data_IF_749395268715
#
_entry.id   IF_749395268715
#
_cell.length_a   1.000
_cell.length_b   1.000
_cell.length_c   1.000
_cell.angle_alpha   90.00
_cell.angle_beta   90.00
_cell.angle_gamma   90.00
#
_symmetry.space_group_name_H-M   'P 1'
#
loop_
_entity.id
_entity.type
_entity.pdbx_description
1 polymer ?
#
# COMPACT_ATOMS: atom_id res chain seq x y z
N UNK A 1 -30.32 14.64 28.35
CA UNK A 1 -29.92 15.42 27.09
C UNK A 1 -28.48 15.91 26.79
N UNK A 2 -27.91 16.10 28.72
CA UNK A 2 -26.09 16.53 28.29
C UNK A 2 -24.93 15.29 28.26
N UNK A 3 -25.39 14.06 28.02
CA UNK A 3 -24.70 12.87 27.52
C UNK A 3 -25.16 13.28 25.88
N UNK A 4 -25.85 13.02 25.45
CA UNK A 4 -26.30 13.06 23.65
C UNK A 4 -25.72 14.53 23.40
N UNK A 5 -25.38 15.49 24.07
CA UNK A 5 -24.93 16.76 23.30
C UNK A 5 -23.43 16.93 23.46
N UNK A 6 -22.99 15.95 24.89
CA UNK A 6 -20.99 15.81 24.69
C UNK A 6 -20.70 15.07 23.28
N UNK A 7 -21.46 13.81 23.39
CA UNK A 7 -21.20 12.94 22.49
C UNK A 7 -21.17 13.75 20.81
N UNK A 8 -22.45 14.62 21.07
CA UNK A 8 -22.39 15.02 19.42
C UNK A 8 -21.29 16.12 19.16
N UNK A 9 -21.22 16.97 20.52
CA UNK A 9 -19.86 17.74 20.24
C UNK A 9 -18.59 16.98 20.24
N UNK A 10 -18.17 16.39 20.54
CA UNK A 10 -17.25 15.31 20.58
C UNK A 10 -17.10 14.38 18.92
N UNK A 11 -18.28 14.20 17.98
CA UNK A 11 -18.26 13.68 16.78
C UNK A 11 -17.72 15.00 15.70
N UNK A 12 -18.10 15.90 16.23
CA UNK A 12 -17.91 17.37 15.92
C UNK A 12 -16.92 17.91 15.60
N UNK A 13 -15.63 17.90 16.46
CA UNK A 13 -14.32 17.42 16.94
C UNK A 13 -13.93 17.17 16.13
N UNK A 14 -14.21 15.69 16.24
CA UNK A 14 -13.10 14.32 15.40
C UNK A 14 -13.30 15.17 13.85
N UNK A 15 -14.40 15.35 13.39
CA UNK A 15 -14.61 15.50 11.95
C UNK A 15 -14.04 16.23 11.51
N UNK A 16 -13.71 18.02 12.68
CA UNK A 16 -13.01 19.25 12.29
C UNK A 16 -12.06 18.86 12.36
N UNK A 17 -10.99 18.20 13.53
CA UNK A 17 -9.66 17.52 13.29
C UNK A 17 -9.31 16.67 12.24
N UNK A 18 -10.15 15.72 11.36
CA UNK A 18 -9.47 15.00 10.52
C UNK A 18 -10.03 15.90 9.13
N UNK A 19 -10.88 17.11 9.32
CA UNK A 19 -10.57 18.10 8.42
C UNK A 19 -9.38 19.07 8.08
N UNK A 20 -9.47 19.44 9.33
CA UNK A 20 -7.71 20.24 9.17
C UNK A 20 -6.59 19.39 9.05
N UNK A 21 -6.56 18.00 9.25
CA UNK A 21 -5.16 17.23 8.72
C UNK A 21 -5.46 16.80 7.38
N UNK A 22 -6.61 16.55 6.44
CA UNK A 22 -6.44 16.42 5.73
C UNK A 22 -6.36 17.68 4.54
N UNK A 23 -6.72 18.82 5.11
CA UNK A 23 -6.54 20.37 4.06
C UNK A 23 -4.81 20.73 4.27
N UNK A 24 -4.11 20.22 5.50
CA UNK A 24 -2.48 20.18 5.75
C UNK A 24 -1.94 19.12 5.06
N UNK A 25 -1.94 18.22 5.10
CA UNK A 25 -1.61 16.92 4.09
C UNK A 25 -1.80 16.80 2.64
N UNK A 26 -3.05 17.70 1.95
CA UNK A 26 -3.66 17.75 0.92
C UNK A 26 -2.98 19.32 0.27
N UNK A 27 -2.24 19.96 1.31
CA UNK A 27 -1.39 21.48 0.81
C UNK A 27 0.31 20.83 0.90
N UNK A 28 0.29 19.89 1.86
CA UNK A 28 2.29 19.82 1.54
C UNK A 28 2.35 19.01 0.74
N UNK A 29 0.97 17.60 -0.24
CA UNK A 29 0.70 16.84 -1.44
C UNK A 29 0.94 17.77 -2.15
N UNK A 30 0.46 18.88 -2.57
CA UNK A 30 0.10 19.33 -3.57
C UNK A 30 1.58 20.53 -3.75
N UNK A 31 2.46 20.76 -2.33
CA UNK A 31 3.80 21.84 -3.00
C UNK A 31 4.86 21.18 -3.41
N UNK A 32 4.87 19.30 -2.85
CA UNK A 32 5.67 18.69 -2.63
C UNK A 32 5.52 18.01 -4.54
N UNK A 33 4.37 18.03 -4.88
CA UNK A 33 3.94 17.81 -6.70
C UNK A 33 4.51 18.43 -7.76
N UNK A 34 4.53 20.08 -6.84
CA UNK A 34 4.73 21.14 -7.61
C UNK A 34 6.24 21.29 -8.03
N UNK A 35 7.05 20.83 -6.24
CA UNK A 35 8.52 20.68 -6.68
C UNK A 35 9.14 19.83 -7.26
N UNK A 36 8.83 18.72 -7.47
CA UNK A 36 9.24 17.50 -7.83
C UNK A 36 8.49 16.91 -8.93
N UNK A 37 7.43 17.21 -9.36
CA UNK A 37 6.32 16.70 -10.65
C UNK A 37 7.03 16.97 -11.75
N UNK A 38 7.80 18.01 -11.87
CA UNK A 38 8.52 18.38 -13.28
C UNK A 38 9.65 18.05 -13.41
N UNK A 39 10.29 17.16 -12.52
CA UNK A 39 11.76 16.61 -12.29
C UNK A 39 12.12 15.37 -12.32
N UNK A 40 10.99 14.71 -12.34
CA UNK A 40 11.18 13.15 -12.67
C UNK A 40 10.21 12.62 -13.58
N UNK A 41 10.45 12.91 -14.51
CA UNK A 41 9.67 12.05 -15.99
C UNK A 41 9.74 10.59 -15.98
N UNK A 42 9.17 9.81 -15.20
CA UNK A 42 9.26 8.32 -14.90
C UNK A 42 9.25 7.13 -15.93
N UNK A 43 8.39 7.87 -16.72
CA UNK A 43 8.30 7.05 -18.90
C UNK A 43 9.52 7.77 -19.28
N UNK A 44 10.11 8.66 -18.98
CA UNK A 44 11.95 8.53 -19.54
C UNK A 44 12.77 7.90 -18.77
N UNK A 45 12.91 7.53 -17.68
CA UNK A 45 13.62 6.83 -16.92
C UNK A 45 13.44 5.31 -16.39
N UNK A 46 12.31 4.60 -17.00
CA UNK A 46 12.02 3.38 -16.78
C UNK A 46 10.63 2.74 -18.34
N UNK A 47 11.25 1.56 -18.80
CA UNK A 47 10.61 1.08 -20.04
C UNK A 47 8.91 1.45 -19.35
N UNK A 48 7.84 1.02 -20.21
CA UNK A 48 6.44 1.21 -20.18
C UNK A 48 6.05 -0.17 -19.28
N UNK A 49 6.49 -0.59 -19.51
CA UNK A 49 6.09 -2.42 -18.74
C UNK A 49 6.78 -2.87 -17.70
N UNK A 50 7.40 -1.76 -16.99
CA UNK A 50 7.80 -1.39 -15.42
C UNK A 50 7.37 -0.68 -14.89
N UNK A 51 6.95 0.37 -15.37
CA UNK A 51 5.94 1.17 -14.96
C UNK A 51 4.37 0.89 -14.18
N UNK A 52 4.44 -0.11 -15.48
CA UNK A 52 2.91 -0.70 -15.22
C UNK A 52 3.28 -1.36 -14.17
N UNK A 53 4.40 -2.30 -13.77
CA UNK A 53 4.56 -3.31 -13.04
C UNK A 53 4.72 -2.70 -11.61
N UNK A 54 5.32 -1.65 -11.55
CA UNK A 54 5.29 -0.52 -9.87
C UNK A 54 3.80 -0.23 -9.66
N UNK A 55 2.74 0.53 -10.62
CA UNK A 55 1.58 0.57 -10.34
C UNK A 55 0.73 -0.97 -9.93
N UNK A 56 0.96 -1.97 -10.38
CA UNK A 56 0.57 -3.31 -10.06
C UNK A 56 0.91 -3.19 -9.19
N UNK A 57 1.80 -3.48 -8.04
CA UNK A 57 2.27 -3.58 -6.76
C UNK A 57 1.87 -2.51 -5.87
N UNK A 58 2.08 -1.28 -6.52
CA UNK A 58 1.30 -0.20 -5.62
C UNK A 58 -0.20 -0.41 -5.01
N UNK A 59 -0.83 -1.07 -6.13
CA UNK A 59 -2.43 -1.18 -5.67
C UNK A 59 -2.91 -2.65 -4.83
N UNK A 60 -2.05 -3.56 -5.02
CA UNK A 60 -1.34 -4.71 -4.10
C UNK A 60 -1.57 -4.50 -2.92
N UNK A 61 -0.58 -3.47 -2.60
CA UNK A 61 -0.01 -3.28 -1.29
C UNK A 61 -0.71 -2.31 -0.66
N UNK A 62 -1.81 -1.58 -1.29
CA UNK A 62 -2.79 -0.55 -1.11
C UNK A 62 -3.97 -1.38 -0.56
N UNK A 63 -4.36 -2.60 -0.80
CA UNK A 63 -5.34 -3.54 -0.72
C UNK A 63 -4.39 -4.36 0.42
N UNK A 64 -3.57 -4.84 0.68
CA UNK A 64 -2.81 -5.15 1.85
C UNK A 64 -3.09 -4.56 3.03
N UNK A 65 -2.94 -2.95 3.03
CA UNK A 65 -3.03 -2.09 4.04
C UNK A 65 -4.50 -2.04 4.34
N UNK A 66 -5.77 -1.68 3.61
CA UNK A 66 -6.93 -1.91 3.90
C UNK A 66 -7.59 -3.00 4.72
N UNK A 67 -7.13 -4.49 4.22
CA UNK A 67 -7.23 -5.61 4.63
C UNK A 67 -6.75 -5.27 6.25
N UNK A 68 -5.57 -5.51 6.31
CA UNK A 68 -4.70 -5.40 7.36
C UNK A 68 -5.79 -4.35 8.29
N UNK A 69 -5.78 -3.46 7.76
CA UNK A 69 -6.74 -2.21 9.01
C UNK A 69 -8.15 -2.95 9.37
N UNK A 70 -8.77 -3.34 8.52
CA UNK A 70 -9.90 -4.37 8.49
C UNK A 70 -10.11 -5.46 10.14
N UNK A 71 -8.67 -6.43 9.46
CA UNK A 71 -8.20 -7.23 10.55
C UNK A 71 -8.20 -6.42 12.15
N UNK A 72 -7.22 -5.80 12.32
CA UNK A 72 -6.93 -5.12 13.24
C UNK A 72 -7.95 -4.41 13.98
N UNK A 73 -8.92 -3.68 13.04
CA UNK A 73 -10.23 -2.68 13.55
C UNK A 73 -11.31 -3.92 14.27
N UNK A 74 -11.14 -5.34 13.90
CA UNK A 74 -12.07 -6.31 14.23
C UNK A 74 -11.55 -7.37 15.01
N UNK A 75 -9.99 -7.21 16.21
CA UNK A 75 -9.59 -7.86 16.69
C UNK A 75 -8.54 -7.20 18.19
N UNK A 76 -8.53 -6.10 17.79
CA UNK A 76 -7.95 -5.01 18.75
C UNK A 76 -7.85 -4.91 19.88
N UNK A 77 -9.07 -5.43 20.49
CA UNK A 77 -9.70 -5.58 22.01
C UNK A 77 -8.90 -5.49 22.81
N UNK A 78 -7.52 -5.68 22.99
CA UNK A 78 -6.44 -6.00 23.88
C UNK A 78 -5.15 -5.38 23.38
N UNK A 79 -4.67 -4.91 21.88
CA UNK A 79 -3.59 -4.84 21.71
C UNK A 79 -3.16 -2.85 21.18
N UNK A 80 -1.76 -2.66 22.11
CA UNK A 80 -1.23 -1.09 21.81
C UNK A 80 -1.41 -0.31 21.14
N UNK A 81 -3.18 0.16 21.41
CA UNK A 81 -3.90 1.06 20.29
C UNK A 81 -3.41 2.48 19.49
N UNK A 82 -2.14 2.44 20.27
CA UNK A 82 -1.42 4.26 19.56
C UNK A 82 -0.80 3.97 18.20
N UNK A 83 -0.32 2.67 18.00
CA UNK A 83 -0.14 2.47 16.58
C UNK A 83 -0.96 2.06 15.76
N UNK A 84 -1.81 1.31 15.79
CA UNK A 84 -3.29 1.30 15.54
C UNK A 84 -3.58 3.03 14.89
N UNK A 85 -3.82 3.59 15.80
CA UNK A 85 -4.77 5.01 15.37
C UNK A 85 -3.82 5.59 14.59
N UNK A 86 -2.44 5.75 15.11
CA UNK A 86 -1.43 6.04 13.67
C UNK A 86 -1.56 5.59 12.44
N UNK A 87 -2.13 4.44 12.42
CA UNK A 87 -1.72 3.77 10.80
C UNK A 87 -3.13 3.64 10.24
N UNK A 88 -4.23 3.49 11.06
CA UNK A 88 -5.58 3.73 10.83
C UNK A 88 -6.09 5.36 10.05
N UNK A 89 -5.41 6.05 10.85
CA UNK A 89 -5.59 7.93 10.59
C UNK A 89 -4.74 8.14 9.31
N UNK A 90 -3.54 7.56 8.90
CA UNK A 90 -2.58 7.63 8.00
C UNK A 90 -3.05 6.77 6.50
N UNK A 91 -3.53 6.02 6.82
CA UNK A 91 -4.33 5.56 5.37
C UNK A 91 -5.81 6.28 5.34
N UNK A 92 -6.16 6.69 5.84
CA UNK A 92 -7.70 7.14 5.87
C UNK A 92 -7.40 8.88 5.29
N UNK A 93 -6.22 9.46 6.09
CA UNK A 93 -5.55 10.56 5.11
C UNK A 93 -5.37 10.48 3.78
N UNK A 94 -4.33 9.53 3.48
CA UNK A 94 -4.10 8.87 1.87
C UNK A 94 -5.06 8.96 0.64
N UNK A 95 -6.54 8.08 1.47
CA UNK A 95 -7.75 7.77 0.81
C UNK A 95 -8.49 9.41 0.74
N UNK A 96 -8.39 10.03 1.58
CA UNK A 96 -8.96 11.41 1.85
C UNK A 96 -8.63 12.39 0.72
N UNK A 97 -7.27 12.81 0.44
CA UNK A 97 -6.83 13.29 -0.25
C UNK A 97 -7.04 12.97 -1.87
N UNK A 98 -6.89 11.73 -1.98
CA UNK A 98 -7.16 11.34 -3.30
C UNK A 98 -8.12 11.10 -3.72
N UNK A 99 -9.12 11.03 -2.89
CA UNK A 99 -10.62 11.58 -3.52
C UNK A 99 -10.90 12.92 -4.12
N UNK A 100 -11.22 12.73 -5.57
CA UNK A 100 -11.95 14.51 -6.05
C UNK A 100 -13.11 14.49 -5.14
N UNK A 101 -13.33 15.71 -4.73
CA UNK A 101 -14.36 16.07 -3.77
C UNK A 101 -15.58 16.90 -4.81
N UNK A 102 -15.18 16.82 -5.82
CA UNK A 102 -16.29 17.66 -6.91
C UNK A 102 -17.45 16.67 -6.82
N UNK A 103 -17.56 15.44 -6.23
CA UNK A 103 -18.80 15.02 -6.31
C UNK A 103 -19.82 14.53 -4.69
N UNK A 104 -20.99 14.59 -4.82
CA UNK A 104 -21.22 14.04 -3.13
C UNK A 104 -20.98 12.68 -2.83
N UNK A 105 -21.35 11.79 -3.91
CA UNK A 105 -20.76 10.55 -3.85
C UNK A 105 -19.10 10.27 -2.53
N UNK A 106 -18.42 11.20 -3.33
CA UNK A 106 -16.87 11.37 -2.87
C UNK A 106 -17.13 12.20 -1.25
N UNK A 107 -17.77 12.96 -0.97
CA UNK A 107 -17.65 14.05 -0.05
C UNK A 107 -18.63 12.95 1.24
N UNK A 108 -19.40 11.86 0.60
CA UNK A 108 -19.76 10.83 1.76
C UNK A 108 -18.93 10.05 1.76
N UNK A 109 -17.85 9.33 1.26
CA UNK A 109 -16.96 8.56 1.47
C UNK A 109 -15.88 9.30 1.98
N UNK A 110 -15.74 10.68 1.84
CA UNK A 110 -14.58 11.19 2.71
C UNK A 110 -15.42 11.35 4.24
N UNK A 111 -16.27 11.71 4.63
CA UNK A 111 -17.21 11.60 5.71
C UNK A 111 -17.23 9.81 6.73
N UNK A 112 -17.46 8.95 5.75
CA UNK A 112 -17.29 7.70 5.93
C UNK A 112 -15.59 7.04 6.29
N UNK A 113 -14.67 7.52 5.86
CA UNK A 113 -13.18 7.58 5.97
C UNK A 113 -12.85 8.50 7.06
N UNK A 114 -13.69 9.06 8.27
CA UNK A 114 -12.68 9.74 9.26
C UNK A 114 -12.72 8.28 10.19
N UNK A 115 -11.61 8.03 10.98
CA UNK A 115 -11.23 7.16 11.76
C UNK A 115 -11.94 7.36 13.03
N UNK A 116 -13.00 7.29 13.10
CA UNK A 116 -13.78 7.73 14.44
C UNK A 116 -13.47 7.26 15.48
N UNK A 117 -13.44 5.87 15.81
CA UNK A 117 -13.18 5.00 17.29
C UNK A 117 -11.71 5.36 17.47
N UNK A 118 -10.66 5.56 16.41
CA UNK A 118 -9.49 5.75 16.71
C UNK A 118 -8.93 7.12 17.25
N UNK A 119 -10.08 7.90 16.65
CA UNK A 119 -9.76 9.19 16.71
C UNK A 119 -10.51 9.69 18.32
N UNK A 120 -11.80 9.07 18.32
CA UNK A 120 -12.49 8.95 19.51
C UNK A 120 -11.32 8.41 21.01
N UNK A 121 -11.07 7.28 20.94
CA UNK A 121 -10.34 6.44 22.05
C UNK A 121 -8.97 7.77 22.25
N UNK A 122 -8.60 7.72 20.87
CA UNK A 122 -7.25 8.93 21.32
C UNK A 122 -7.37 10.15 22.13
N UNK A 123 -9.08 10.53 21.87
CA UNK A 123 -9.35 12.08 22.53
C UNK A 123 -9.67 12.08 23.90
N UNK A 124 -10.92 11.70 23.77
CA UNK A 124 -11.70 11.16 25.02
C UNK A 124 -11.76 9.85 25.88
N UNK A 125 -10.57 8.56 25.31
CA UNK A 125 -10.62 7.63 26.05
C UNK A 125 -12.32 7.05 26.37
N UNK A 126 -12.97 7.01 25.22
CA UNK A 126 -14.26 6.29 25.55
C UNK A 126 -14.22 5.32 23.95
N UNK A 127 -14.64 4.38 24.90
CA UNK A 127 -14.79 2.84 24.05
C UNK A 127 -15.88 2.33 23.43
N UNK A 128 -17.04 2.81 23.98
CA UNK A 128 -18.36 1.81 23.78
C UNK A 128 -18.88 2.96 22.13
N UNK A 129 -18.82 4.18 21.89
CA UNK A 129 -19.18 4.83 20.87
C UNK A 129 -18.52 4.14 19.45
N UNK A 130 -17.11 3.93 20.01
CA UNK A 130 -15.76 3.43 18.93
C UNK A 130 -16.80 2.23 17.98
N UNK A 131 -16.98 1.24 18.86
CA UNK A 131 -17.40 0.27 18.10
C UNK A 131 -18.01 0.17 16.64
N UNK A 132 -19.08 0.83 17.15
CA UNK A 132 -20.57 0.87 16.23
C UNK A 132 -19.44 1.88 14.93
N UNK A 133 -18.43 2.75 14.97
CA UNK A 133 -18.09 3.16 13.94
C UNK A 133 -17.24 3.22 13.39
N UNK A 134 -16.51 2.15 14.39
CA UNK A 134 -15.08 1.16 13.40
C UNK A 134 -16.11 0.18 12.77
N UNK A 135 -17.17 -0.01 12.60
CA UNK A 135 -17.97 -1.07 11.60
C UNK A 135 -18.19 -0.51 10.83
N UNK A 136 -18.81 0.47 10.68
CA UNK A 136 -18.40 1.34 9.66
C UNK A 136 -17.53 1.88 8.72
N UNK A 137 -16.48 2.05 9.31
CA UNK A 137 -14.80 1.88 8.78
C UNK A 137 -14.60 0.69 8.08
N UNK A 138 -14.58 -0.19 8.68
CA UNK A 138 -14.22 -1.48 8.52
C UNK A 138 -14.60 -1.65 7.26
N UNK A 139 -16.30 -1.40 6.85
CA UNK A 139 -17.02 -1.93 5.63
C UNK A 139 -16.37 -0.57 4.52
N UNK A 140 -15.68 0.42 4.78
CA UNK A 140 -15.41 1.66 3.98
C UNK A 140 -13.81 1.02 3.27
N UNK A 141 -13.44 0.28 4.36
CA UNK A 141 -11.72 0.09 3.64
C UNK A 141 -12.02 -1.49 3.27
N UNK A 142 -12.86 -1.98 3.40
CA UNK A 142 -13.65 -3.26 2.58
C UNK A 142 -13.51 -2.57 1.37
N UNK A 143 -14.67 -1.77 0.62
CA UNK A 143 -14.79 -0.94 0.02
C UNK A 143 -13.75 -0.39 -1.19
N UNK A 144 -12.26 0.33 -0.29
CA UNK A 144 -11.25 0.46 -1.19
C UNK A 144 -10.08 -0.98 -1.28
N UNK A 145 -10.20 -1.38 -0.65
CA UNK A 145 -9.53 -2.96 -0.81
C UNK A 145 -10.08 -3.58 -2.19
N UNK A 146 -11.05 -3.38 -2.66
CA UNK A 146 -11.79 -3.80 -3.70
C UNK A 146 -11.50 -2.92 -4.70
N UNK A 147 -11.80 -1.61 -4.65
CA UNK A 147 -11.91 -0.60 -5.72
C UNK A 147 -10.08 -0.60 -6.21
N UNK A 148 -8.60 -0.91 -5.23
CA UNK A 148 -7.39 -1.32 -5.44
C UNK A 148 -7.38 -2.59 -6.19
N UNK A 149 -7.94 -3.74 -5.53
CA UNK A 149 -8.51 -4.90 -6.34
C UNK A 149 -8.47 -4.78 -7.40
N UNK A 150 -9.90 -4.09 -7.80
CA UNK A 150 -10.33 -3.94 -9.63
C UNK A 150 -9.52 -3.39 -10.52
N UNK A 151 -8.62 -2.13 -10.03
CA UNK A 151 -7.37 -1.29 -10.29
C UNK A 151 -6.21 -2.35 -10.85
N UNK A 152 -5.76 -3.34 -9.59
CA UNK A 152 -4.91 -4.17 -10.38
C UNK A 152 -5.32 -5.15 -11.20
N UNK A 153 -6.45 -5.72 -10.85
CA UNK A 153 -7.05 -6.51 -12.00
C UNK A 153 -6.83 -5.91 -13.76
N UNK A 154 -7.42 -4.70 -13.63
CA UNK A 154 -7.70 -3.68 -14.96
C UNK A 154 -5.67 -3.57 -15.65
N UNK A 155 -4.69 -3.69 -14.44
CA UNK A 155 -4.04 -3.49 -15.34
C UNK A 155 -2.89 -4.80 -15.33
N UNK A 156 -3.32 -5.81 -14.52
CA UNK A 156 -3.36 -7.34 -14.65
C UNK A 156 -3.78 -8.19 -16.30
N UNK A 157 -4.98 -7.72 -16.67
CA UNK A 157 -5.18 -8.56 -17.77
C UNK A 157 -4.95 -7.43 -18.61
N UNK A 158 -4.41 -6.58 -18.86
CA UNK A 158 -3.30 -6.05 -19.87
C UNK A 158 -2.29 -6.25 -20.02
N UNK A 159 -2.13 -7.05 -19.01
CA UNK A 159 -0.24 -7.21 -18.75
C UNK A 159 0.40 -8.62 -18.19
N UNK A 160 1.10 -9.60 -19.14
CA UNK A 160 1.03 -10.90 -18.85
C UNK A 160 2.06 -11.13 -17.26
N UNK A 161 2.46 -10.45 -16.36
CA UNK A 161 3.08 -10.76 -15.24
C UNK A 161 2.12 -10.49 -14.07
N UNK A 162 1.00 -10.55 -14.39
CA UNK A 162 0.33 -9.90 -12.77
C UNK A 162 -0.27 -11.35 -12.02
N UNK A 163 -0.12 -12.62 -13.04
CA UNK A 163 -0.36 -13.76 -12.12
C UNK A 163 0.31 -13.95 -11.25
N UNK A 164 1.64 -14.19 -11.39
CA UNK A 164 2.97 -14.35 -10.61
C UNK A 164 2.78 -13.07 -9.36
N UNK A 165 2.07 -11.88 -10.05
CA UNK A 165 2.35 -11.24 -8.81
C UNK A 165 1.00 -11.38 -7.68
N UNK A 166 0.31 -11.82 -8.62
CA UNK A 166 -1.28 -12.02 -7.67
C UNK A 166 -0.34 -13.40 -6.41
N UNK A 167 0.36 -14.57 -7.01
CA UNK A 167 0.61 -15.56 -6.22
C UNK A 167 1.71 -15.48 -5.48
N UNK A 168 2.14 -14.61 -5.80
CA UNK A 168 3.41 -14.33 -5.08
C UNK A 168 3.13 -13.12 -3.54
N UNK A 169 2.40 -12.23 -4.18
CA UNK A 169 1.04 -11.75 -2.83
C UNK A 169 0.21 -12.50 -2.18
N UNK A 170 -0.64 -13.51 -2.74
CA UNK A 170 -0.87 -14.53 -1.73
C UNK A 170 -0.39 -15.02 -0.79
N UNK A 171 0.73 -15.47 -1.01
CA UNK A 171 1.77 -16.41 -0.32
C UNK A 171 1.85 -15.25 0.78
N UNK A 172 2.73 -14.16 0.56
CA UNK A 172 3.49 -13.17 1.59
C UNK A 172 2.03 -13.03 2.14
N UNK A 173 0.83 -12.92 2.07
CA UNK A 173 -0.49 -12.33 3.01
C UNK A 173 -0.43 -13.40 3.64
N UNK A 174 -0.87 -14.85 3.54
CA UNK A 174 -0.88 -16.10 4.12
C UNK A 174 0.27 -16.20 5.20
N UNK A 175 1.79 -15.91 4.37
CA UNK A 175 2.33 -16.39 5.95
C UNK A 175 2.50 -15.24 6.64
N UNK A 176 1.77 -13.88 6.11
CA UNK A 176 1.77 -12.68 7.41
C UNK A 176 0.93 -13.33 8.59
N UNK A 177 -0.34 -14.14 8.07
CA UNK A 177 -1.07 -14.29 9.28
C UNK A 177 -0.91 -15.11 10.03
N UNK A 178 -0.10 -16.62 9.58
CA UNK A 178 0.18 -17.62 10.03
C UNK A 178 1.35 -16.89 10.88
N UNK A 179 2.43 -16.28 10.13
CA UNK A 179 3.70 -16.29 11.45
C UNK A 179 3.19 -15.29 12.59
N UNK A 180 2.18 -14.22 11.88
CA UNK A 180 1.73 -13.78 13.46
C UNK A 180 1.03 -14.36 14.87
N UNK A 181 0.24 -15.63 13.86
CA UNK A 181 -0.46 -16.34 14.92
C UNK A 181 0.58 -17.81 15.34
N UNK A 182 1.22 -17.86 14.73
CA UNK A 182 2.32 -19.12 15.56
C UNK A 182 3.41 -18.69 16.30
N UNK A 183 4.11 -17.39 16.22
CA UNK A 183 5.03 -16.46 16.84
C UNK A 183 4.77 -16.17 17.46
N UNK A 184 3.65 -15.42 17.92
CA UNK A 184 2.54 -14.62 19.07
C UNK A 184 3.63 -12.91 18.54
N UNK A 185 3.75 -12.98 17.53
CA UNK A 185 4.23 -11.31 17.24
C UNK A 185 3.67 -10.31 16.52
N UNK A 186 3.40 -9.13 16.90
CA UNK A 186 2.80 -7.96 16.34
C UNK A 186 3.24 -8.02 14.57
N UNK A 187 1.63 -7.38 14.28
CA UNK A 187 2.12 -7.59 12.49
C UNK A 187 3.35 -6.90 12.28
N UNK A 188 3.42 -5.83 12.62
CA UNK A 188 5.03 -5.07 12.21
C UNK A 188 6.08 -6.41 12.08
N UNK A 189 6.08 -7.08 13.22
CA UNK A 189 7.12 -8.04 13.51
C UNK A 189 7.22 -9.21 12.35
N UNK A 190 5.55 -9.45 12.00
CA UNK A 190 5.40 -10.87 11.08
C UNK A 190 5.34 -10.80 9.90
N UNK A 191 5.25 -9.07 9.35
CA UNK A 191 5.52 -8.49 7.99
C UNK A 191 7.22 -8.28 7.63
N UNK A 192 7.80 -8.04 9.03
CA UNK A 192 9.25 -8.15 8.87
C UNK A 192 10.07 -9.61 8.79
N UNK A 193 9.58 -10.18 9.41
CA UNK A 193 10.25 -11.60 9.38
C UNK A 193 9.47 -12.63 7.99
N UNK A 194 8.47 -12.27 7.46
CA UNK A 194 8.20 -12.86 6.19
C UNK A 194 8.82 -12.10 5.39
N UNK A 195 8.76 -10.54 4.73
CA UNK A 195 9.09 -10.12 4.23
C UNK A 195 11.24 -10.48 4.01
N UNK A 196 11.67 -10.50 5.29
CA UNK A 196 13.25 -11.08 5.49
C UNK A 196 13.57 -11.96 4.59
N UNK A 197 11.89 -13.37 4.94
CA UNK A 197 12.46 -14.91 4.53
C UNK A 197 12.57 -14.71 2.78
N UNK A 198 11.34 -14.00 2.60
CA UNK A 198 10.84 -13.83 0.77
C UNK A 198 12.04 -12.94 -0.35
N UNK A 199 12.81 -12.19 0.96
CA UNK A 199 14.19 -11.85 0.10
C UNK A 199 15.52 -12.40 0.62
N UNK A 200 15.72 -13.18 0.83
CA UNK A 200 16.85 -14.07 1.95
C UNK A 200 17.93 -13.01 2.68
N UNK A 201 17.59 -12.47 3.03
CA UNK A 201 18.09 -11.37 4.06
C UNK A 201 18.44 -11.86 5.76
N UNK A 202 17.61 -13.03 5.92
CA UNK A 202 17.91 -14.13 7.09
C UNK A 202 17.00 -13.21 8.49
N UNK A 203 16.51 -14.07 9.40
CA UNK A 203 16.03 -12.95 11.24
C UNK A 203 17.27 -12.63 11.49
N UNK A 204 18.73 -11.79 11.30
CA UNK A 204 19.41 -11.35 12.01
C UNK A 204 19.31 -9.65 11.39
N UNK A 205 18.41 -9.26 10.19
CA UNK A 205 18.61 -8.16 10.06
C UNK A 205 17.35 -7.16 10.49
N UNK A 206 16.98 -8.04 11.90
CA UNK A 206 15.79 -6.65 12.48
C UNK A 206 16.47 -5.85 13.25
N UNK A 207 15.95 -4.74 12.70
CA UNK A 207 15.91 -3.58 13.82
C UNK A 207 14.84 -3.31 15.04
N UNK A 208 15.60 -3.56 16.04
CA UNK A 208 15.06 -3.47 17.71
C UNK A 208 14.15 -3.19 17.93
N UNK A 209 14.17 -1.61 17.29
CA UNK A 209 13.12 -0.04 16.96
C UNK A 209 12.39 0.01 16.13
N UNK A 210 10.72 0.54 16.26
CA UNK A 210 9.65 0.60 15.00
C UNK A 210 10.62 1.51 14.07
N UNK A 211 10.86 2.17 13.67
CA UNK A 211 11.79 2.72 13.18
C UNK A 211 12.83 2.17 12.22
N UNK A 212 13.38 1.64 12.98
CA UNK A 212 14.91 0.43 12.63
C UNK A 212 14.06 -0.88 11.73
N UNK A 213 13.12 -1.15 12.14
CA UNK A 213 11.81 -2.27 11.52
C UNK A 213 11.02 -1.33 9.93
N UNK A 214 10.24 -0.62 10.16
CA UNK A 214 10.14 0.44 9.12
C UNK A 214 11.32 0.55 7.77
N UNK A 215 12.48 0.66 8.32
CA UNK A 215 13.59 0.87 7.59
C UNK A 215 14.27 -0.57 6.83
N UNK A 216 13.91 -1.22 7.44
CA UNK A 216 14.12 -3.02 7.15
C UNK A 216 13.59 -3.35 6.11
N UNK A 217 11.79 -2.92 6.13
CA UNK A 217 10.81 -3.44 5.43
C UNK A 217 11.08 -2.39 4.24
N UNK A 218 11.36 -1.13 4.11
CA UNK A 218 11.79 -0.14 3.10
C UNK A 218 12.51 -0.31 2.24
N UNK A 219 13.76 -0.95 2.70
CA UNK A 219 15.56 -1.53 2.25
C UNK A 219 14.83 -2.61 1.56
N UNK A 220 14.29 -3.94 2.43
CA UNK A 220 13.30 -5.28 1.51
C UNK A 220 13.00 -4.96 0.79
N UNK A 221 12.02 -4.61 0.50
CA UNK A 221 10.76 -4.24 -0.56
C UNK A 221 11.59 -3.13 -1.40
N UNK A 222 11.91 -2.42 -1.14
CA UNK A 222 13.00 -1.10 -2.57
C UNK A 222 13.87 -2.56 -3.15
N UNK A 223 14.29 -3.28 -2.50
CA UNK A 223 15.87 -3.68 -3.02
C UNK A 223 14.99 -4.82 -3.88
N UNK A 224 13.64 -5.66 -3.80
CA UNK A 224 13.20 -6.40 -4.27
C UNK A 224 12.08 -5.86 -5.87
N UNK A 225 11.82 -4.64 -5.65
CA UNK A 225 11.86 -4.29 -6.60
C UNK A 225 13.10 -3.83 -7.52
N UNK A 226 13.76 -2.91 -6.61
CA UNK A 226 15.05 -2.54 -8.03
C UNK A 226 15.79 -4.18 -8.31
N UNK A 227 15.48 -5.36 -7.71
CA UNK A 227 16.12 -6.31 -8.36
C UNK A 227 15.50 -7.01 -9.50
N UNK A 228 14.19 -7.02 -9.18
CA UNK A 228 13.02 -7.69 -9.93
C UNK A 228 12.94 -6.84 -11.06
N UNK A 229 13.20 -5.17 -11.17
CA UNK A 229 13.18 -4.49 -12.40
C UNK A 229 14.45 -5.01 -12.85
N UNK A 230 15.63 -4.58 -12.22
CA UNK A 230 16.91 -4.93 -12.46
C UNK A 230 17.14 -6.51 -13.45
N UNK A 231 16.53 -7.82 -12.90
CA UNK A 231 17.13 -8.85 -13.58
C UNK A 231 15.80 -8.87 -14.67
N UNK A 232 14.61 -8.39 -14.78
CA UNK A 232 13.43 -8.31 -16.16
C UNK A 232 14.32 -7.54 -17.39
N UNK A 233 15.06 -6.12 -16.88
CA UNK A 233 15.60 -5.31 -17.62
C UNK A 233 17.17 -6.28 -18.56
N UNK A 234 17.53 -6.97 -17.26
CA UNK A 234 18.33 -7.04 -17.80
C UNK A 234 18.62 -8.95 -18.66
N UNK A 235 17.49 -9.51 -17.93
CA UNK A 235 16.96 -11.04 -19.17
C UNK A 235 16.25 -10.29 -20.49
N UNK A 236 15.59 -9.61 -20.89
CA UNK A 236 15.21 -8.38 -21.58
C UNK A 236 15.91 -8.11 -22.29
N UNK A 237 16.81 -7.54 -22.22
CA UNK A 237 18.70 -7.60 -22.55
C UNK A 237 19.34 -8.47 -23.12
N UNK A 238 19.34 -9.32 -22.53
CA UNK A 238 19.99 -10.84 -23.03
C UNK A 238 19.54 -11.40 -24.27
N UNK A 239 18.38 -11.20 -23.88
CA UNK A 239 17.32 -12.06 -24.67
C UNK A 239 17.00 -11.53 -26.18
N UNK A 240 17.33 -10.12 -26.02
CA UNK A 240 17.28 -9.12 -27.45
C UNK A 240 18.41 -9.75 -27.54
N UNK A 241 19.77 -9.15 -27.25
CA UNK A 241 21.08 -9.17 -27.35
C UNK A 241 20.81 -11.08 -28.82
N UNK A 242 20.47 -11.71 -27.89
CA UNK A 242 20.36 -13.21 -28.19
C UNK A 242 19.69 -13.18 -29.48
N UNK A 243 18.29 -13.07 -29.69
CA UNK A 243 18.00 -12.96 -30.82
C UNK A 243 18.31 -11.96 -31.92
N UNK A 244 18.34 -10.67 -31.77
CA UNK A 244 19.54 -9.63 -32.89
C UNK A 244 20.36 -10.70 -33.22
N UNK A 245 21.36 -11.28 -32.68
CA UNK A 245 22.28 -11.63 -32.74
C UNK A 245 22.07 -12.93 -34.04
N UNK A 246 20.86 -13.62 -33.33
CA UNK A 246 20.54 -14.81 -34.59
C UNK A 246 19.98 -14.44 -35.54
N UNK A 247 19.25 -13.51 -35.38
CA UNK A 247 18.33 -12.76 -36.99
C UNK A 247 19.47 -12.03 -37.90
N UNK A 248 20.45 -11.41 -37.69
CA UNK A 248 21.75 -11.33 -38.01
C UNK A 248 22.34 -12.14 -38.65
N UNK A 249 22.42 -13.21 -37.89
CA UNK A 249 23.37 -14.98 -38.55
C UNK A 249 22.36 -15.13 -39.79
N UNK A 250 21.01 -15.22 -39.65
CA UNK A 250 20.30 -15.50 -40.53
C UNK A 250 19.34 -14.74 -41.93
N UNK A 251 19.86 -13.01 -41.16
CA UNK A 251 20.09 -12.40 -42.38
C UNK A 251 21.25 -12.64 -43.38
N UNK A 252 21.91 -12.61 -43.16
CA UNK A 252 23.47 -13.09 -43.66
C UNK A 252 23.20 -14.23 -44.42
N UNK A 253 22.75 -15.11 -43.79
CA UNK A 253 22.65 -16.69 -44.32
C UNK A 253 21.20 -16.40 -45.24
N UNK A 254 20.52 -15.63 -45.78
CA UNK A 254 19.53 -15.46 -46.78
C UNK A 254 19.79 -14.38 -47.51
N UNK A 255 20.67 -13.48 -47.25
CA UNK A 255 21.01 -12.21 -48.06
C UNK A 255 22.32 -12.97 -48.88
N UNK A 256 23.01 -14.01 -48.71
CA UNK A 256 24.03 -14.50 -49.54
C UNK A 256 25.39 -14.26 -49.28
N UNK A 257 25.67 -13.52 -48.60
CA UNK A 257 27.60 -13.35 -48.38
C UNK A 257 28.22 -14.77 -48.43
N UNK A 258 28.31 -15.13 -49.74
CA UNK A 258 29.41 -16.08 -49.83
C UNK A 258 30.64 -14.84 -49.98
N UNK A 259 31.29 -14.78 -49.19
CA UNK A 259 32.43 -14.54 -48.63
C UNK A 259 33.79 -14.48 -47.47
#
# INVERSE_FOLDING_TARGET
MEILNNTLFQLAIVIVIFLVLTLLVGFIYKKLKAKFGKSIDINSLLPVDEVHSLRQIFYLIMMALCIVNVFYSLTSFEMNLIHFVIFDLALSLYFAITLDMGSTKNKVLWLLLVPYGALFYSLFNVNVLAFILDLIHVLIFIYFAKLNFDRFMEYTNSNSLGLSIVLLFVIIFVSFFITQYAEDVNALDSLVMVSNEFTGNGFAVFGNSIAGKLNSLLLVWGGYVISGVGAATLTATILTKHFNKRFRELERLIEGDDE
#
